data_IF_458066142704
#
_entry.id   IF_458066142704
#
_cell.length_a   1.000
_cell.length_b   1.000
_cell.length_c   1.000
_cell.angle_alpha   90.00
_cell.angle_beta   90.00
_cell.angle_gamma   90.00
#
_symmetry.space_group_name_H-M   'P 1'
#
loop_
_entity.id
_entity.type
_entity.pdbx_description
1 polymer ?
#
# COMPACT_ATOMS: atom_id res chain seq x y z
N UNK A 1 -12.82 13.23 24.95
CA UNK A 1 -11.14 13.94 24.56
C UNK A 1 -11.38 14.59 23.85
N UNK A 2 -10.92 16.31 23.31
CA UNK A 2 -10.76 16.64 22.00
C UNK A 2 -9.36 16.29 21.71
N UNK A 3 -9.77 16.26 20.80
CA UNK A 3 -8.76 15.27 19.43
C UNK A 3 -7.24 15.88 19.57
N UNK A 4 -5.83 15.61 19.68
CA UNK A 4 -4.79 15.91 19.50
C UNK A 4 -4.61 15.68 17.48
N UNK A 5 -5.68 15.40 17.01
CA UNK A 5 -5.85 16.08 15.96
C UNK A 5 -5.49 17.91 15.08
N UNK A 6 -6.69 18.25 15.90
CA UNK A 6 -6.69 19.93 15.99
C UNK A 6 -4.83 20.68 16.42
N UNK A 7 -4.32 19.87 17.07
CA UNK A 7 -3.29 21.03 17.91
C UNK A 7 -2.26 20.43 16.79
N UNK A 8 -1.73 18.72 15.83
CA UNK A 8 -0.38 18.79 15.07
C UNK A 8 -1.04 19.42 13.79
N UNK A 9 -2.32 19.94 13.22
CA UNK A 9 -2.47 21.21 12.32
C UNK A 9 -2.08 22.08 11.99
N UNK A 10 -1.77 22.75 13.82
CA UNK A 10 -1.82 24.37 14.11
C UNK A 10 -0.09 24.34 13.36
N UNK A 11 1.06 23.24 14.30
CA UNK A 11 2.06 23.10 13.88
C UNK A 11 2.58 23.21 12.63
N UNK A 12 2.03 22.18 11.71
CA UNK A 12 2.40 21.94 10.84
C UNK A 12 1.99 22.68 9.78
N UNK A 13 1.17 24.37 10.13
CA UNK A 13 0.72 25.37 9.10
C UNK A 13 1.96 26.13 9.57
N UNK A 14 2.42 26.35 11.19
CA UNK A 14 3.37 26.84 11.15
C UNK A 14 4.81 26.94 10.69
N UNK A 15 5.33 25.97 10.17
CA UNK A 15 5.98 25.57 9.51
C UNK A 15 6.40 25.70 8.20
N UNK A 16 4.81 25.88 7.39
CA UNK A 16 4.32 26.23 6.23
C UNK A 16 4.27 27.97 6.12
N UNK A 17 4.26 28.34 6.64
CA UNK A 17 3.82 29.85 7.22
C UNK A 17 5.30 30.38 7.02
N UNK A 18 6.09 30.07 8.03
CA UNK A 18 7.53 30.34 8.16
C UNK A 18 8.52 30.23 6.78
N UNK A 19 8.00 29.32 5.81
CA UNK A 19 8.71 29.66 4.86
C UNK A 19 7.92 30.33 3.68
N UNK A 20 7.18 30.45 4.42
CA UNK A 20 6.42 31.94 2.86
C UNK A 20 6.92 33.11 3.40
N UNK A 21 7.76 33.67 4.58
CA UNK A 21 7.58 35.01 4.84
C UNK A 21 9.48 34.78 4.24
N UNK A 22 10.11 33.76 3.32
CA UNK A 22 11.50 33.73 2.98
C UNK A 22 11.72 34.95 1.26
N UNK A 23 11.48 36.44 2.09
CA UNK A 23 11.59 37.27 1.04
C UNK A 23 13.58 36.91 0.67
N UNK A 24 13.82 36.95 -0.81
CA UNK A 24 15.41 37.31 -0.33
C UNK A 24 16.55 37.92 0.17
N UNK A 25 16.25 37.75 1.18
CA UNK A 25 17.36 38.11 2.15
C UNK A 25 17.79 36.86 3.62
N UNK A 26 18.59 36.71 3.68
CA UNK A 26 18.91 35.44 4.30
C UNK A 26 18.42 35.11 5.71
N UNK A 27 17.92 34.10 6.00
CA UNK A 27 17.48 33.59 7.54
C UNK A 27 18.05 34.53 8.60
N UNK A 28 17.77 35.98 9.36
CA UNK A 28 18.28 36.87 9.99
C UNK A 28 18.24 35.24 11.42
N UNK A 29 19.34 35.28 12.28
CA UNK A 29 19.35 34.22 13.51
C UNK A 29 18.23 35.13 14.36
N UNK A 30 17.73 36.27 14.24
CA UNK A 30 16.11 36.87 14.82
C UNK A 30 15.23 36.13 14.42
N UNK A 31 14.96 35.67 13.33
CA UNK A 31 13.72 35.12 12.45
C UNK A 31 13.52 33.85 13.21
N UNK A 32 14.70 33.03 13.21
CA UNK A 32 15.06 31.51 13.53
C UNK A 32 14.36 31.09 15.16
N UNK A 33 15.14 32.27 16.00
CA UNK A 33 14.88 32.39 17.21
C UNK A 33 13.39 32.81 17.43
N UNK A 34 12.98 34.18 16.97
CA UNK A 34 11.54 34.04 16.62
C UNK A 34 10.73 32.67 16.27
N UNK A 35 11.03 32.19 15.46
CA UNK A 35 10.04 30.83 15.04
C UNK A 35 10.18 29.86 16.18
N UNK A 36 11.24 29.51 16.41
CA UNK A 36 11.56 28.52 18.10
C UNK A 36 10.64 29.45 18.91
N UNK A 37 10.85 30.03 19.38
CA UNK A 37 9.86 30.66 20.63
C UNK A 37 8.20 30.51 20.44
N UNK A 38 7.68 31.02 19.05
CA UNK A 38 6.56 30.12 18.56
C UNK A 38 5.98 28.83 18.84
N UNK A 39 7.68 27.90 18.21
CA UNK A 39 6.97 26.44 18.06
C UNK A 39 6.93 26.18 19.49
N UNK A 40 7.95 26.45 20.39
CA UNK A 40 7.98 26.38 22.12
C UNK A 40 6.39 26.35 22.69
N UNK A 41 5.98 27.55 22.05
CA UNK A 41 4.55 28.06 22.94
C UNK A 41 3.32 27.01 22.58
N UNK A 42 3.88 27.18 21.39
CA UNK A 42 2.84 26.08 21.04
C UNK A 42 2.20 24.39 21.25
N UNK A 43 3.59 24.01 21.83
CA UNK A 43 4.03 22.96 22.37
C UNK A 43 3.33 22.68 23.41
N UNK A 44 4.07 23.71 24.10
CA UNK A 44 3.52 24.08 25.84
C UNK A 44 1.51 24.06 25.83
N UNK A 45 1.17 25.19 24.41
CA UNK A 45 -0.35 24.99 24.69
C UNK A 45 -0.86 24.09 24.36
N UNK A 46 -0.36 22.98 23.71
CA UNK A 46 -0.90 21.77 22.91
C UNK A 46 -0.37 20.84 24.26
N UNK A 47 0.10 21.04 25.64
CA UNK A 47 0.41 19.93 26.66
C UNK A 47 1.27 18.78 25.90
N UNK A 48 2.21 19.25 24.79
CA UNK A 48 3.48 18.55 24.04
C UNK A 48 4.37 18.59 24.61
N UNK A 49 5.32 17.45 24.95
CA UNK A 49 6.61 17.40 25.14
C UNK A 49 7.40 18.31 24.31
N UNK A 50 8.42 18.74 24.73
CA UNK A 50 9.43 19.37 24.11
C UNK A 50 10.21 18.41 22.62
N UNK A 51 10.46 17.12 23.20
CA UNK A 51 10.76 16.11 22.24
C UNK A 51 9.55 15.32 21.48
N UNK A 52 8.80 16.01 21.36
CA UNK A 52 7.48 15.14 20.66
C UNK A 52 7.71 15.63 18.93
N UNK A 53 8.39 17.01 19.20
CA UNK A 53 8.86 17.30 17.72
C UNK A 53 9.97 17.23 17.27
N UNK A 54 10.53 16.98 16.21
CA UNK A 54 11.31 16.88 15.60
C UNK A 54 11.26 17.46 13.93
N UNK A 55 12.18 18.21 13.37
CA UNK A 55 11.95 18.85 11.72
C UNK A 55 13.21 19.52 10.95
N UNK A 56 13.50 19.40 9.69
CA UNK A 56 14.43 19.82 9.24
C UNK A 56 13.98 20.59 7.73
N UNK A 57 14.56 21.97 7.05
CA UNK A 57 14.24 22.52 6.16
C UNK A 57 15.41 22.84 5.79
N UNK A 58 15.60 23.08 4.60
CA UNK A 58 16.74 23.72 3.81
C UNK A 58 16.36 23.75 2.05
N UNK A 59 16.69 25.03 1.38
CA UNK A 59 16.62 24.83 0.06
C UNK A 59 17.68 23.87 -0.59
N UNK A 60 17.09 23.34 -1.60
CA UNK A 60 17.88 22.06 -2.62
C UNK A 60 18.78 22.72 -2.56
N UNK A 61 19.00 24.12 -3.53
CA UNK A 61 20.48 24.68 -3.65
C UNK A 61 21.70 24.77 -2.44
N UNK A 62 21.16 25.07 -1.23
CA UNK A 62 22.26 24.78 -0.34
C UNK A 62 21.94 26.29 0.22
N UNK A 63 21.90 27.47 -0.28
CA UNK A 63 21.89 28.81 -0.43
C UNK A 63 21.85 29.53 1.14
N UNK A 64 20.96 28.52 1.95
CA UNK A 64 20.84 29.22 3.43
C UNK A 64 21.06 28.03 4.01
N UNK A 65 21.51 28.55 5.13
CA UNK A 65 21.77 27.35 6.76
C UNK A 65 20.32 26.56 6.70
N UNK A 66 20.51 25.61 6.88
CA UNK A 66 19.09 24.79 7.26
C UNK A 66 18.16 25.25 8.35
N UNK A 67 17.39 25.07 8.67
CA UNK A 67 16.34 25.20 9.47
C UNK A 67 15.61 24.26 10.50
N UNK A 68 16.45 23.84 11.37
CA UNK A 68 15.76 22.18 12.15
C UNK A 68 15.54 22.60 13.56
N UNK A 69 14.94 21.83 14.27
CA UNK A 69 14.91 21.10 15.64
C UNK A 69 14.85 20.11 15.44
N UNK A 70 15.96 18.91 16.57
CA UNK A 70 16.29 17.67 16.98
C UNK A 70 16.09 17.22 15.63
N UNK A 71 16.56 17.20 14.38
CA UNK A 71 16.87 16.94 13.14
C UNK A 71 17.53 15.66 12.97
N UNK A 72 18.36 15.48 13.84
CA UNK A 72 19.24 13.93 14.16
C UNK A 72 18.15 13.07 14.70
N UNK A 73 17.27 13.49 16.01
CA UNK A 73 16.40 12.39 16.74
C UNK A 73 15.47 11.43 15.79
N UNK A 74 15.90 10.10 15.93
CA UNK A 74 15.19 8.88 15.30
C UNK A 74 13.53 9.10 15.37
N UNK A 75 12.46 9.61 15.02
CA UNK A 75 10.96 9.69 14.89
C UNK A 75 10.47 8.63 13.74
N UNK A 76 8.66 8.37 14.54
CA UNK A 76 8.04 7.44 13.75
C UNK A 76 7.57 8.41 12.62
N UNK A 77 8.09 7.71 11.42
CA UNK A 77 7.45 8.03 9.99
C UNK A 77 6.39 7.86 9.41
N UNK A 78 5.72 7.02 10.43
CA UNK A 78 4.45 6.79 9.37
C UNK A 78 4.10 6.67 7.84
N UNK A 79 3.39 7.21 7.37
CA UNK A 79 3.41 6.74 5.89
C UNK A 79 4.47 7.99 5.04
N UNK A 80 5.31 8.51 5.68
CA UNK A 80 6.22 9.43 5.07
C UNK A 80 7.40 8.28 4.52
N UNK A 81 7.42 7.26 5.64
CA UNK A 81 8.53 6.09 5.16
C UNK A 81 8.00 5.66 3.44
N UNK A 82 7.16 5.56 2.99
CA UNK A 82 6.81 5.55 1.43
C UNK A 82 7.38 6.29 0.55
N UNK A 83 8.08 6.96 1.26
CA UNK A 83 9.19 8.07 0.19
C UNK A 83 10.44 7.49 0.01
N UNK A 84 10.94 6.67 1.42
CA UNK A 84 12.17 6.05 0.78
C UNK A 84 12.14 4.89 0.02
N UNK A 85 11.10 4.12 0.57
CA UNK A 85 10.69 2.96 -0.27
C UNK A 85 10.04 3.44 -1.70
N UNK A 86 9.86 4.24 -2.20
CA UNK A 86 9.32 4.69 -3.51
C UNK A 86 10.90 4.99 -4.06
N UNK A 87 11.88 5.67 -3.39
CA UNK A 87 12.60 6.38 -4.10
C UNK A 87 14.17 4.81 -4.51
N UNK A 88 13.64 4.50 -3.50
CA UNK A 88 15.19 2.89 -3.62
C UNK A 88 14.16 2.00 -4.39
N UNK A 89 13.14 1.83 -4.96
CA UNK A 89 12.23 1.22 -5.62
C UNK A 89 12.83 1.86 -7.23
N UNK A 90 12.32 3.31 -7.41
CA UNK A 90 13.05 4.07 -8.75
C UNK A 90 14.50 3.94 -8.82
N UNK A 91 15.15 3.84 -8.10
CA UNK A 91 16.66 3.74 -8.10
C UNK A 91 17.34 2.46 -8.29
N UNK A 92 16.72 1.12 -7.74
CA UNK A 92 17.41 0.03 -8.20
C UNK A 92 16.10 -1.12 -9.37
N UNK A 93 14.74 -0.66 -8.77
CA UNK A 93 14.04 -1.06 -10.53
C UNK A 93 13.96 -0.55 -11.85
N UNK A 94 13.97 1.07 -11.51
CA UNK A 94 13.78 1.26 -12.30
C UNK A 94 12.69 2.45 -12.82
N UNK A 95 11.91 3.29 -13.16
CA UNK A 95 10.67 3.69 -13.71
C UNK A 95 9.50 3.41 -14.27
N UNK A 96 10.13 2.19 -15.14
CA UNK A 96 9.72 1.29 -16.42
C UNK A 96 9.56 -0.63 -15.54
N UNK A 97 9.91 -0.51 -14.66
CA UNK A 97 9.53 -1.95 -13.85
C UNK A 97 8.39 -2.14 -13.92
N UNK A 98 8.03 -3.44 -14.50
CA UNK A 98 6.59 -4.25 -14.28
C UNK A 98 6.75 -5.20 -13.16
N UNK A 99 6.19 -5.57 -12.41
CA UNK A 99 6.10 -6.75 -11.92
C UNK A 99 4.91 -7.73 -12.70
N UNK A 100 5.37 -8.97 -12.45
CA UNK A 100 4.44 -10.16 -13.50
C UNK A 100 3.69 -10.98 -12.44
N UNK A 101 2.87 -12.08 -13.72
CA UNK A 101 2.16 -12.88 -13.30
C UNK A 101 1.99 -13.85 -14.39
N UNK A 102 2.91 -15.21 -13.91
CA UNK A 102 2.69 -16.16 -15.23
C UNK A 102 2.06 -17.42 -14.94
N UNK A 103 1.71 -17.77 -16.16
CA UNK A 103 1.08 -19.02 -15.85
C UNK A 103 2.23 -19.83 -16.73
N UNK A 104 2.60 -21.01 -16.52
CA UNK A 104 3.35 -21.80 -16.78
C UNK A 104 3.02 -23.72 -17.04
N UNK A 105 3.60 -24.46 -17.60
CA UNK A 105 3.56 -25.77 -17.26
C UNK A 105 4.72 -26.40 -17.58
N UNK A 106 5.02 -27.59 -17.33
CA UNK A 106 5.84 -28.72 -17.12
C UNK A 106 6.33 -29.14 -18.61
N UNK A 107 5.86 -29.34 -19.52
CA UNK A 107 5.62 -29.84 -20.79
C UNK A 107 4.66 -29.16 -21.60
N UNK A 108 4.81 -29.32 -23.38
CA UNK A 108 4.59 -28.25 -24.17
C UNK A 108 3.00 -28.60 -24.04
N UNK A 109 1.84 -27.83 -24.50
CA UNK A 109 0.64 -27.14 -24.71
C UNK A 109 0.28 -28.65 -25.49
N UNK A 110 -0.77 -29.60 -24.96
CA UNK A 110 -1.46 -30.56 -24.72
C UNK A 110 -2.75 -30.46 -24.96
N UNK A 111 -3.98 -31.07 -25.63
CA UNK A 111 -5.62 -31.05 -25.89
C UNK A 111 -5.87 -31.43 -23.88
N UNK A 112 -4.91 -32.49 -23.89
CA UNK A 112 -5.74 -32.87 -22.19
C UNK A 112 -3.42 -33.20 -21.35
N UNK A 113 -3.75 -32.25 -20.41
CA UNK A 113 -2.01 -31.55 -20.10
C UNK A 113 -2.22 -33.36 -18.76
N UNK A 114 -0.88 -33.94 -18.76
CA UNK A 114 -0.45 -35.01 -17.94
C UNK A 114 0.01 -34.03 -16.71
N UNK A 115 0.79 -33.13 -16.88
CA UNK A 115 1.08 -32.61 -15.63
C UNK A 115 0.34 -30.82 -15.38
N UNK A 116 0.34 -30.84 -14.44
CA UNK A 116 -1.00 -29.03 -13.91
C UNK A 116 0.07 -28.71 -14.32
N UNK A 117 -0.39 -26.98 -14.18
CA UNK A 117 -0.56 -25.97 -15.18
C UNK A 117 0.00 -24.98 -13.45
N UNK A 118 1.00 -23.79 -13.49
CA UNK A 118 1.25 -23.40 -12.43
C UNK A 118 1.11 -22.05 -12.73
N UNK A 119 0.43 -21.06 -12.20
CA UNK A 119 0.04 -20.03 -12.34
C UNK A 119 1.17 -19.55 -10.70
N UNK A 120 2.03 -18.47 -11.56
CA UNK A 120 3.32 -18.25 -10.34
C UNK A 120 3.02 -16.78 -10.25
N UNK A 121 2.77 -16.37 -9.02
CA UNK A 121 3.15 -14.98 -8.72
C UNK A 121 4.47 -14.32 -8.58
N UNK A 122 4.69 -13.30 -9.31
CA UNK A 122 6.03 -12.56 -9.44
C UNK A 122 6.17 -11.15 -8.66
N UNK A 123 5.21 -10.68 -7.44
CA UNK A 123 4.84 -9.70 -6.70
C UNK A 123 3.67 -8.94 -7.63
N UNK A 124 3.17 -8.87 -8.41
CA UNK A 124 2.30 -8.27 -9.87
C UNK A 124 1.49 -7.40 -8.71
N UNK A 125 0.96 -6.39 -8.99
CA UNK A 125 0.31 -5.22 -8.35
C UNK A 125 -0.85 -4.84 -8.84
N UNK A 126 -1.21 -5.45 -10.19
CA UNK A 126 -2.29 -4.96 -10.79
C UNK A 126 -3.06 -6.33 -10.96
N UNK A 127 -2.71 -7.23 -10.45
CA UNK A 127 -3.10 -8.44 -10.97
C UNK A 127 -4.76 -8.88 -10.59
N UNK A 128 -5.91 -8.58 -11.47
CA UNK A 128 -7.43 -8.90 -11.39
C UNK A 128 -7.45 -10.11 -11.97
N UNK A 129 -8.67 -10.28 -11.45
CA UNK A 129 -9.77 -11.10 -12.29
C UNK A 129 -10.06 -11.08 -13.93
N UNK A 130 -9.76 -10.01 -14.28
CA UNK A 130 -9.59 -9.83 -15.74
C UNK A 130 -8.19 -10.62 -16.42
N UNK A 131 -7.47 -9.81 -15.64
CA UNK A 131 -6.11 -10.21 -16.01
C UNK A 131 -5.90 -12.06 -15.97
N UNK A 132 -6.45 -12.57 -14.51
CA UNK A 132 -6.51 -13.94 -14.53
C UNK A 132 -7.06 -14.74 -15.84
N UNK A 133 -8.02 -14.11 -16.19
CA UNK A 133 -9.46 -15.07 -17.12
C UNK A 133 -8.40 -15.10 -18.24
N UNK A 134 -7.81 -13.93 -18.76
CA UNK A 134 -6.48 -13.43 -19.93
C UNK A 134 -5.67 -14.51 -19.87
N UNK A 135 -5.05 -15.24 -18.86
CA UNK A 135 -3.73 -16.01 -18.81
C UNK A 135 -4.64 -17.15 -19.10
N UNK A 136 -5.69 -17.16 -18.34
CA UNK A 136 -5.92 -18.83 -18.33
C UNK A 136 -6.43 -18.80 -20.01
N UNK A 137 -7.46 -17.73 -20.40
CA UNK A 137 -8.06 -17.85 -22.12
C UNK A 137 -6.37 -18.51 -22.74
N UNK A 138 -5.45 -17.53 -22.82
CA UNK A 138 -4.43 -17.82 -23.42
C UNK A 138 -3.99 -19.16 -23.62
N UNK A 139 -3.85 -20.05 -22.31
CA UNK A 139 -3.75 -21.49 -22.56
C UNK A 139 -4.67 -22.20 -23.29
N UNK A 140 -6.16 -21.87 -23.02
CA UNK A 140 -7.19 -22.64 -23.73
C UNK A 140 -6.86 -22.39 -25.60
N UNK A 141 -6.51 -21.21 -25.96
CA UNK A 141 -5.98 -20.93 -27.33
C UNK A 141 -5.00 -21.57 -27.79
N UNK A 142 -3.89 -21.73 -26.52
CA UNK A 142 -3.01 -22.91 -27.25
C UNK A 142 -3.64 -24.37 -27.65
N UNK A 143 -4.49 -24.69 -27.12
CA UNK A 143 -5.38 -26.16 -27.47
C UNK A 143 -5.32 -26.70 -26.01
N UNK A 144 -5.21 -26.06 -24.71
CA UNK A 144 -5.17 -27.08 -23.65
C UNK A 144 -6.53 -26.67 -23.25
N UNK A 145 -7.11 -28.29 -23.17
CA UNK A 145 -8.86 -28.02 -22.67
C UNK A 145 -8.97 -28.79 -21.20
N UNK A 146 -8.00 -29.74 -21.10
CA UNK A 146 -8.50 -30.62 -20.00
C UNK A 146 -6.80 -30.63 -19.11
N UNK A 147 -6.77 -30.08 -17.99
CA UNK A 147 -5.66 -30.35 -17.00
C UNK A 147 -5.78 -31.27 -15.46
N UNK A 148 -4.76 -31.50 -15.15
CA UNK A 148 -5.25 -32.49 -13.74
C UNK A 148 -5.48 -31.63 -12.56
N UNK A 149 -4.76 -30.57 -12.16
CA UNK A 149 -4.96 -29.95 -11.54
C UNK A 149 -4.23 -27.88 -11.71
N UNK A 150 -4.33 -27.22 -11.08
CA UNK A 150 -3.92 -25.77 -11.15
C UNK A 150 -3.03 -25.79 -10.27
N UNK A 151 -1.85 -25.41 -9.96
CA UNK A 151 -0.70 -25.01 -9.09
C UNK A 151 -0.60 -23.41 -8.43
N UNK A 152 -0.44 -22.77 -7.37
CA UNK A 152 -0.53 -21.67 -7.45
C UNK A 152 1.77 -22.00 -6.30
N UNK A 153 2.16 -20.84 -7.48
CA UNK A 153 3.07 -20.41 -6.65
C UNK A 153 3.48 -19.52 -6.31
N UNK A 154 3.65 -18.95 -4.98
CA UNK A 154 4.12 -17.68 -4.09
C UNK A 154 5.31 -17.36 -3.79
N UNK A 155 6.17 -18.60 -3.69
CA UNK A 155 7.57 -18.56 -3.60
C UNK A 155 7.92 -17.59 -4.06
N UNK A 156 7.86 -16.57 -4.52
CA UNK A 156 8.86 -15.57 -4.75
C UNK A 156 9.35 -14.01 -3.71
N UNK A 157 8.25 -14.38 -2.69
CA UNK A 157 8.48 -13.90 -1.44
C UNK A 157 8.43 -15.20 -0.30
N UNK A 158 9.29 -15.18 0.33
CA UNK A 158 9.76 -15.91 1.79
C UNK A 158 9.47 -15.09 3.40
N UNK A 159 8.41 -15.50 3.92
CA UNK A 159 7.62 -16.55 3.71
C UNK A 159 6.33 -16.24 2.52
N UNK A 160 6.06 -17.35 1.57
CA UNK A 160 4.68 -16.99 1.07
C UNK A 160 3.84 -17.31 1.72
N UNK A 161 3.84 -17.37 2.91
CA UNK A 161 2.79 -17.12 3.73
C UNK A 161 2.58 -16.28 5.14
N UNK A 162 3.13 -15.03 4.95
CA UNK A 162 3.23 -14.49 5.76
C UNK A 162 1.93 -14.16 7.17
N UNK A 163 0.46 -14.00 6.92
CA UNK A 163 -0.43 -14.80 7.34
C UNK A 163 -0.14 -15.36 8.50
N UNK A 164 0.37 -16.69 8.40
CA UNK A 164 0.64 -17.60 9.68
C UNK A 164 1.75 -16.79 10.84
N UNK A 165 2.21 -16.56 10.41
CA UNK A 165 3.63 -15.91 11.55
C UNK A 165 3.20 -14.20 12.04
N UNK A 166 2.98 -13.07 10.82
CA UNK A 166 2.21 -11.90 11.25
C UNK A 166 1.24 -11.55 12.05
N UNK A 167 1.79 -11.04 13.20
CA UNK A 167 0.17 -10.56 14.34
C UNK A 167 -0.31 -9.50 13.21
N UNK A 168 -1.52 -8.80 13.34
CA UNK A 168 -2.51 -8.28 13.13
C UNK A 168 -1.64 -7.06 13.73
N UNK A 169 -1.91 -5.76 12.37
CA UNK A 169 -1.29 -4.43 13.21
C UNK A 169 -2.11 -3.81 14.63
N UNK A 170 -3.53 -4.04 14.40
CA UNK A 170 -4.77 -3.17 15.14
C UNK A 170 -5.82 -4.09 15.00
N UNK A 171 -7.34 -3.68 15.50
CA UNK A 171 -8.25 -4.05 15.54
C UNK A 171 -8.90 -4.64 14.50
N UNK A 172 -8.58 -4.22 13.11
CA UNK A 172 -9.19 -4.11 12.02
C UNK A 172 -8.71 -5.35 10.94
N UNK A 173 -7.92 -6.41 11.12
CA UNK A 173 -7.18 -6.75 10.24
C UNK A 173 -7.99 -7.00 8.85
N UNK A 174 -8.78 -7.15 8.43
CA UNK A 174 -10.32 -6.97 6.89
C UNK A 174 -9.32 -5.89 6.40
N UNK A 175 -9.63 -5.06 7.03
CA UNK A 175 -9.10 -3.52 6.90
C UNK A 175 -8.40 -3.89 5.45
N UNK A 176 -8.44 -2.84 4.17
CA UNK A 176 -7.17 -2.50 2.92
C UNK A 176 -6.30 -2.57 3.47
N UNK A 177 -5.96 -1.40 4.60
CA UNK A 177 -4.78 -0.73 4.81
C UNK A 177 -3.75 -1.89 5.91
N UNK A 178 -4.44 -3.02 5.98
CA UNK A 178 -3.79 -4.02 6.90
C UNK A 178 -3.37 -5.04 6.04
N UNK A 179 -3.80 -5.32 5.06
CA UNK A 179 -3.60 -5.89 4.29
C UNK A 179 -2.04 -6.78 3.73
N UNK A 180 -1.64 -7.78 4.08
CA UNK A 180 -0.05 -7.94 4.12
C UNK A 180 0.38 -8.73 2.85
N UNK A 181 1.50 -8.23 2.18
CA UNK A 181 1.61 -8.91 0.96
C UNK A 181 1.79 -10.40 0.38
N UNK A 182 1.62 -10.31 -1.71
CA UNK A 182 1.73 -11.55 -1.35
C UNK A 182 1.79 -11.66 -2.97
N UNK A 183 3.17 -12.79 -3.54
CA UNK A 183 3.34 -12.90 -4.27
C UNK A 183 2.30 -13.11 -6.05
N UNK A 184 1.24 -13.47 -4.99
CA UNK A 184 0.33 -13.56 -6.36
C UNK A 184 -0.74 -13.07 -5.47
N UNK A 185 -0.99 -11.55 -5.61
CA UNK A 185 -1.75 -10.19 -5.48
C UNK A 185 -3.33 -10.47 -5.97
N UNK A 186 -3.34 -11.47 -6.19
CA UNK A 186 -5.11 -11.95 -7.12
C UNK A 186 -6.01 -10.98 -6.48
N UNK A 187 -6.47 -9.54 -7.14
CA UNK A 187 -7.40 -8.79 -6.86
C UNK A 187 -7.12 -8.09 -5.18
N UNK A 188 -6.04 -7.71 -5.39
CA UNK A 188 -5.66 -7.58 -4.03
C UNK A 188 -5.72 -8.30 -2.79
N UNK A 189 -6.79 -9.43 -2.83
CA UNK A 189 -6.71 -10.17 -1.73
C UNK A 189 -8.44 -9.79 -1.12
N UNK A 190 -9.02 -8.83 -1.82
CA UNK A 190 -10.63 -8.06 -1.93
C UNK A 190 -11.58 -8.75 -2.48
N UNK A 191 -12.87 -8.74 -1.67
CA UNK A 191 -14.10 -9.38 -2.77
C UNK A 191 -14.66 -7.80 -2.07
N UNK A 192 -15.51 -7.77 -2.99
CA UNK A 192 -16.56 -6.13 -3.05
C UNK A 192 -17.71 -7.10 -2.81
N UNK A 193 -18.63 -6.61 -1.71
CA UNK A 193 -20.00 -7.04 -1.31
C UNK A 193 -20.93 -5.75 -1.27
N UNK A 194 -21.97 -6.07 -2.06
CA UNK A 194 -23.03 -4.96 -2.38
C UNK A 194 -24.25 -5.67 -1.05
N UNK A 195 -24.87 -4.78 -0.16
CA UNK A 195 -26.07 -5.12 0.09
C UNK A 195 -27.05 -4.20 0.01
N UNK A 196 -28.69 -4.21 -0.43
CA UNK A 196 -29.51 -3.82 -0.62
C UNK A 196 -30.95 -4.00 0.38
N UNK A 197 -31.50 -3.00 0.61
CA UNK A 197 -32.43 -3.45 1.62
C UNK A 197 -33.75 -2.73 1.04
N UNK A 198 -34.78 -3.41 1.11
CA UNK A 198 -36.48 -2.99 1.04
C UNK A 198 -37.01 -2.25 2.64
N UNK A 199 -37.87 -1.78 2.36
CA UNK A 199 -38.79 -2.09 3.88
C UNK A 199 -38.44 -3.52 4.96
N UNK A 200 -38.66 -4.53 4.21
CA UNK A 200 -38.67 -5.87 4.80
C UNK A 200 -37.63 -7.13 4.72
N UNK A 201 -37.02 -6.20 3.50
CA UNK A 201 -36.01 -7.57 3.07
C UNK A 201 -34.42 -7.27 2.88
N UNK A 202 -33.72 -8.35 2.94
CA UNK A 202 -32.04 -7.38 2.52
C UNK A 202 -31.49 -8.90 2.03
N UNK A 203 -31.23 -8.26 0.50
CA UNK A 203 -30.65 -9.05 -0.26
C UNK A 203 -29.34 -8.20 -0.91
N UNK A 204 -28.16 -9.24 -1.40
CA UNK A 204 -27.02 -8.76 -1.48
C UNK A 204 -26.19 -9.81 -2.63
N UNK A 205 -24.95 -9.19 -2.76
CA UNK A 205 -24.32 -9.85 -3.82
C UNK A 205 -22.54 -9.57 -4.08
N UNK A 206 -21.64 -10.88 -4.26
CA UNK A 206 -20.22 -10.54 -4.40
C UNK A 206 -19.88 -9.75 -5.47
N UNK A 207 -18.70 -9.53 -5.56
CA UNK A 207 -17.92 -8.78 -6.73
C UNK A 207 -16.45 -8.77 -6.33
N UNK A 208 -15.97 -9.50 -8.12
CA UNK A 208 -16.80 -10.76 -8.81
C UNK A 208 -17.80 -11.86 -7.92
N UNK A 209 -18.76 -12.28 -8.61
CA UNK A 209 -19.26 -13.21 -8.12
C UNK A 209 -18.99 -14.50 -8.28
N UNK A 210 -18.95 -15.42 -6.71
CA UNK A 210 -18.26 -16.56 -7.19
C UNK A 210 -19.27 -17.80 -6.70
N UNK A 211 -18.85 -18.82 -7.63
CA UNK A 211 -20.42 -19.94 -7.81
C UNK A 211 -20.52 -20.80 -6.25
N UNK A 212 -19.03 -20.65 -5.79
CA UNK A 212 -19.15 -21.53 -4.28
C UNK A 212 -19.22 -21.06 -3.37
N UNK A 213 -19.58 -19.56 -3.24
CA UNK A 213 -19.70 -18.89 -2.27
C UNK A 213 -20.92 -18.19 -2.11
N UNK A 214 -21.95 -18.37 -0.94
CA UNK A 214 -23.21 -18.26 -0.45
C UNK A 214 -23.27 -16.76 0.40
N UNK A 215 -24.22 -15.58 0.35
CA UNK A 215 -24.43 -14.92 0.63
C UNK A 215 -25.98 -15.05 1.61
N UNK A 216 -25.95 -15.31 2.60
CA UNK A 216 -27.31 -15.54 3.84
C UNK A 216 -26.99 -13.87 4.37
N UNK A 217 -28.56 -13.44 4.22
CA UNK A 217 -29.02 -12.15 4.68
C UNK A 217 -29.99 -12.31 5.88
N UNK A 218 -30.38 -13.29 5.97
CA UNK A 218 -31.46 -13.55 6.78
C UNK A 218 -31.57 -13.59 8.16
N UNK A 219 -29.93 -13.31 8.93
CA UNK A 219 -29.85 -12.78 10.18
C UNK A 219 -29.65 -11.13 10.59
N UNK A 220 -29.77 -10.65 9.25
CA UNK A 220 -29.93 -8.84 9.26
C UNK A 220 -31.88 -8.37 9.84
N UNK A 221 -31.05 -7.19 10.87
CA UNK A 221 -32.02 -6.51 11.28
C UNK A 221 -32.61 -5.46 10.74
N UNK A 222 -33.63 -5.19 10.40
CA UNK A 222 -33.68 -4.02 9.53
C UNK A 222 -34.12 -2.97 10.36
N UNK A 223 -33.63 -1.34 10.62
CA UNK A 223 -33.67 -0.40 11.29
C UNK A 223 -33.99 1.09 10.52
N UNK A 224 -34.21 1.82 10.63
CA UNK A 224 -34.50 3.14 10.41
C UNK A 224 -33.43 4.09 10.40
N UNK A 225 -32.32 3.68 11.02
CA UNK A 225 -31.11 4.11 11.08
C UNK A 225 -30.72 5.16 9.69
N UNK A 226 -29.85 5.54 9.73
CA UNK A 226 -29.81 6.28 8.45
C UNK A 226 -28.23 5.76 7.85
N UNK A 227 -28.72 5.37 6.43
CA UNK A 227 -27.84 4.55 5.58
C UNK A 227 -25.93 5.08 5.47
N UNK A 228 -26.02 6.67 5.40
CA UNK A 228 -24.76 6.78 5.35
C UNK A 228 -24.00 6.34 6.95
N UNK A 229 -24.18 6.34 8.01
CA UNK A 229 -23.81 5.88 9.30
C UNK A 229 -23.41 4.24 9.34
N UNK A 230 -23.82 3.29 8.34
CA UNK A 230 -24.19 2.34 7.91
C UNK A 230 -22.45 1.66 8.42
N UNK A 231 -21.74 1.12 8.54
CA UNK A 231 -20.48 0.56 8.44
C UNK A 231 -20.10 -1.10 8.84
N UNK A 232 -19.57 -1.60 7.99
CA UNK A 232 -19.58 -3.35 8.19
C UNK A 232 -18.46 -4.09 9.35
N UNK A 233 -19.04 -3.94 10.41
CA UNK A 233 -18.23 -4.30 11.69
C UNK A 233 -17.61 -5.49 11.03
N UNK A 234 -16.09 -6.41 11.84
CA UNK A 234 -16.26 -7.77 11.63
C UNK A 234 -16.82 -8.73 11.88
N UNK A 235 -17.47 -8.38 13.08
CA UNK A 235 -18.15 -9.18 14.22
C UNK A 235 -19.79 -9.11 13.00
N UNK A 236 -19.87 -8.52 12.08
CA UNK A 236 -21.19 -8.73 11.46
C UNK A 236 -20.89 -9.56 10.13
N UNK A 237 -20.24 -10.10 9.86
CA UNK A 237 -19.73 -10.52 8.71
C UNK A 237 -19.25 -12.32 9.40
N UNK A 238 -19.96 -13.57 9.64
CA UNK A 238 -19.58 -14.67 9.86
C UNK A 238 -19.20 -15.62 8.63
N UNK A 239 -18.08 -16.53 8.59
CA UNK A 239 -17.82 -16.95 7.85
C UNK A 239 -18.31 -18.77 8.47
N UNK A 240 -18.51 -19.41 7.81
CA UNK A 240 -19.60 -20.74 8.03
C UNK A 240 -18.62 -22.13 6.47
N UNK A 241 -17.60 -23.02 7.04
CA UNK A 241 -17.58 -23.99 5.57
C UNK A 241 -18.24 -24.68 5.87
N UNK A 242 -18.95 -25.31 4.47
CA UNK A 242 -19.32 -26.84 4.23
C UNK A 242 -18.86 -27.59 3.34
N UNK A 243 -19.06 -28.55 2.99
CA UNK A 243 -18.25 -29.71 2.24
C UNK A 243 -18.39 -29.49 1.16
N UNK A 244 -18.81 -28.83 -0.06
CA UNK A 244 -18.55 -28.23 -1.04
C UNK A 244 -18.76 -26.52 -1.20
N UNK A 245 -19.01 -25.75 -0.07
CA UNK A 245 -19.23 -24.29 -0.04
C UNK A 245 -19.11 -23.81 0.61
N UNK A 246 -18.65 -22.46 0.76
CA UNK A 246 -18.80 -21.20 1.35
C UNK A 246 -19.55 -20.30 1.78
N UNK A 247 -19.89 -20.21 2.84
CA UNK A 247 -21.39 -19.43 3.27
C UNK A 247 -20.43 -17.56 3.79
N UNK A 248 -20.85 -17.06 3.40
CA UNK A 248 -20.94 -15.81 4.43
C UNK A 248 -22.53 -15.27 4.89
N UNK A 249 -22.39 -15.11 6.27
CA UNK A 249 -23.41 -14.89 6.84
C UNK A 249 -23.73 -13.30 7.23
N UNK A 250 -24.25 -12.27 6.79
CA UNK A 250 -24.49 -10.82 7.33
C UNK A 250 -25.34 -11.03 8.33
N UNK A 251 -25.53 -10.64 9.69
CA UNK A 251 -26.15 -10.10 10.70
C UNK A 251 -25.81 -8.90 11.12
N UNK A 252 -27.00 -8.23 12.15
CA UNK A 252 -27.16 -7.17 13.20
C UNK A 252 -27.69 -6.60 12.25
N UNK A 253 -27.23 -5.08 12.76
CA UNK A 253 -28.39 -4.17 11.73
C UNK A 253 -27.97 -3.84 10.78
N UNK A 254 -28.61 -3.35 9.98
CA UNK A 254 -28.90 -2.94 8.57
C UNK A 254 -29.89 -1.71 8.05
N UNK A 255 -29.86 -0.48 7.83
CA UNK A 255 -31.13 0.41 7.57
C UNK A 255 -31.49 0.17 6.03
N UNK A 256 -33.17 0.21 6.52
CA UNK A 256 -33.74 -0.05 5.46
C UNK A 256 -33.72 0.90 4.52
N UNK A 257 -33.95 0.73 3.06
CA UNK A 257 -33.86 1.76 1.88
C UNK A 257 -32.50 1.79 1.98
N UNK A 258 -31.43 1.03 1.92
CA UNK A 258 -30.53 1.20 2.02
C UNK A 258 -29.70 0.34 0.68
N UNK A 259 -28.52 1.59 0.06
CA UNK A 259 -27.34 0.36 -0.64
C UNK A 259 -26.62 0.81 -0.40
N UNK A 260 -25.25 -0.23 0.27
CA UNK A 260 -23.76 -0.20 0.47
C UNK A 260 -23.06 -1.23 -0.28
N UNK A 261 -22.13 -0.66 -1.01
CA UNK A 261 -21.25 -1.94 -0.91
C UNK A 261 -20.23 -1.35 -0.98
N UNK A 262 -18.85 -2.03 -0.78
CA UNK A 262 -17.50 -2.08 0.03
C UNK A 262 -16.55 -3.45 -0.43
N UNK A 263 -15.56 -3.56 -0.04
CA UNK A 263 -14.38 -4.17 -0.59
C UNK A 263 -13.76 -4.28 0.51
N UNK A 264 -13.72 -5.91 0.83
CA UNK A 264 -13.05 -6.36 2.07
C UNK A 264 -12.21 -7.49 2.55
N UNK A 265 -11.12 -8.15 3.07
CA UNK A 265 -10.52 -9.03 3.06
C UNK A 265 -11.68 -9.93 3.94
N UNK A 266 -13.16 -10.75 2.51
CA UNK A 266 -13.52 -11.63 3.44
C UNK A 266 -13.17 -12.63 3.19
N UNK A 267 -12.14 -13.62 2.24
CA UNK A 267 -11.65 -14.64 2.24
C UNK A 267 -10.08 -14.47 2.57
N UNK A 268 -9.62 -15.71 3.41
CA UNK A 268 -8.43 -16.13 2.65
C UNK A 268 -7.68 -16.23 1.18
N UNK A 269 -6.27 -15.68 0.65
CA UNK A 269 -5.83 -15.82 0.01
C UNK A 269 -5.91 -17.40 -1.15
N UNK A 270 -5.82 -18.26 -0.48
CA UNK A 270 -5.71 -19.86 -0.82
C UNK A 270 -7.55 -19.69 -1.12
N UNK A 271 -8.63 -19.30 -0.69
CA UNK A 271 -9.97 -19.84 -0.82
C UNK A 271 -10.30 -18.87 -2.13
N UNK A 272 -9.76 -17.48 -2.01
CA UNK A 272 -10.32 -16.27 -2.89
C UNK A 272 -9.77 -16.83 -4.10
N UNK A 273 -8.36 -17.28 -3.66
CA UNK A 273 -7.39 -17.57 -5.54
C UNK A 273 -8.08 -19.18 -5.85
N UNK A 274 -8.44 -19.89 -4.89
CA UNK A 274 -8.98 -21.34 -5.49
C UNK A 274 -10.33 -21.34 -5.75
N UNK A 275 -11.36 -20.34 -5.48
CA UNK A 275 -12.57 -19.97 -6.01
C UNK A 275 -12.71 -19.24 -7.25
N UNK A 276 -11.56 -18.42 -7.73
CA UNK A 276 -11.57 -17.71 -9.12
C UNK A 276 -11.01 -18.27 -10.32
N UNK A 277 -9.99 -18.96 -10.03
CA UNK A 277 -9.23 -19.95 -10.62
C UNK A 277 -10.22 -20.94 -10.95
N UNK A 278 -10.69 -21.96 -10.43
CA UNK A 278 -11.75 -22.99 -10.33
C UNK A 278 -12.83 -22.61 -11.52
N UNK A 279 -13.47 -21.39 -11.10
CA UNK A 279 -15.01 -20.75 -11.98
C UNK A 279 -14.03 -20.22 -13.18
N UNK A 280 -13.33 -19.96 -13.23
CA UNK A 280 -12.71 -19.30 -14.64
C UNK A 280 -12.17 -20.54 -15.44
N UNK A 281 -11.42 -21.13 -14.84
CA UNK A 281 -11.51 -22.12 -15.86
C UNK A 281 -12.44 -22.97 -16.28
N UNK A 282 -13.39 -23.30 -15.30
CA UNK A 282 -14.96 -23.89 -15.75
C UNK A 282 -15.15 -23.36 -17.15
N UNK A 283 -15.23 -21.73 -16.45
CA UNK A 283 -16.12 -20.82 -17.76
C UNK A 283 -15.16 -20.79 -19.04
N UNK A 284 -14.07 -21.26 -19.09
CA UNK A 284 -13.50 -20.83 -20.41
C UNK A 284 -12.73 -22.63 -21.07
N UNK A 285 -13.00 -23.70 -20.35
CA UNK A 285 -12.64 -24.90 -20.67
C UNK A 285 -13.66 -25.73 -20.70
N UNK A 286 -14.85 -25.92 -19.76
CA UNK A 286 -16.00 -26.96 -19.75
C UNK A 286 -15.49 -27.42 -18.55
N UNK A 287 -14.27 -27.80 -18.33
CA UNK A 287 -13.17 -28.63 -17.35
C UNK A 287 -13.90 -28.48 -15.87
N UNK A 288 -15.44 -29.05 -15.01
CA UNK A 288 -15.54 -28.88 -13.78
C UNK A 288 -14.61 -29.18 -13.06
N UNK A 289 -14.73 -28.44 -11.75
CA UNK A 289 -14.02 -28.79 -10.78
C UNK A 289 -12.48 -29.19 -10.31
N UNK A 290 -11.79 -28.75 -11.66
CA UNK A 290 -10.44 -28.80 -11.39
C UNK A 290 -9.53 -28.32 -10.04
N UNK A 291 -8.87 -29.16 -9.13
CA UNK A 291 -8.28 -29.26 -7.84
C UNK A 291 -7.18 -28.32 -8.57
N UNK A 292 -7.27 -26.90 -7.00
CA UNK A 292 -6.48 -25.69 -7.16
C UNK A 292 -5.46 -25.84 -5.62
N UNK A 293 -4.09 -26.23 -6.30
CA UNK A 293 -3.43 -26.68 -5.14
C UNK A 293 -2.25 -25.28 -4.93
N UNK A 294 -1.82 -25.44 -3.50
CA UNK A 294 -0.90 -24.30 -3.39
C UNK A 294 0.49 -25.29 -3.05
N UNK A 295 1.01 -24.40 -3.75
CA UNK A 295 2.43 -25.74 -3.93
C UNK A 295 3.94 -24.45 -3.86
N UNK A 296 4.76 -25.34 -2.84
CA UNK A 296 5.99 -24.31 -2.88
C UNK A 296 6.79 -23.70 -4.70
N UNK A 297 7.71 -23.34 -4.53
CA UNK A 297 8.66 -23.60 -5.40
C UNK A 297 8.60 -24.16 -6.97
N UNK A 298 8.27 -24.31 -7.67
CA UNK A 298 7.97 -25.57 -9.26
C UNK A 298 9.05 -24.93 -9.94
N UNK A 299 9.34 -26.02 -10.74
CA UNK A 299 10.35 -26.21 -11.57
C UNK A 299 9.71 -25.59 -13.15
N UNK A 300 8.74 -26.09 -13.85
CA UNK A 300 7.78 -25.60 -14.37
C UNK A 300 8.09 -24.12 -15.30
N UNK A 301 8.69 -24.77 -16.65
CA UNK A 301 9.86 -24.47 -17.74
C UNK A 301 9.34 -23.46 -18.65
N UNK A 302 8.11 -24.50 -18.99
CA UNK A 302 7.31 -23.87 -20.38
C UNK A 302 6.68 -22.51 -19.85
N UNK A 303 6.46 -21.31 -20.51
CA UNK A 303 5.69 -20.19 -20.61
C UNK A 303 4.72 -19.94 -21.29
N UNK A 304 3.29 -20.14 -20.64
CA UNK A 304 2.17 -19.84 -21.70
C UNK A 304 1.67 -18.72 -21.86
N UNK A 305 1.48 -18.03 -20.79
CA UNK A 305 1.26 -16.68 -20.71
C UNK A 305 1.69 -15.78 -19.25
N UNK A 306 1.75 -14.06 -20.05
CA UNK A 306 2.22 -13.84 -18.54
C UNK A 306 1.63 -12.46 -18.93
N UNK A 307 1.47 -11.46 -17.61
CA UNK A 307 0.89 -10.71 -17.25
C UNK A 307 1.89 -9.59 -16.72
N UNK A 308 1.48 -8.13 -16.93
CA UNK A 308 2.60 -7.40 -16.94
C UNK A 308 2.20 -6.04 -16.01
N UNK A 309 1.91 -5.93 -14.46
CA UNK A 309 1.66 -4.80 -14.49
C UNK A 309 1.89 -3.97 -15.21
N UNK A 310 1.21 -2.45 -14.60
CA UNK A 310 1.85 -0.86 -14.76
C UNK A 310 2.88 -0.64 -14.68
N UNK A 311 3.52 0.24 -14.88
CA UNK A 311 4.70 0.55 -14.70
C UNK A 311 4.98 1.60 -13.57
N UNK A 312 6.17 1.11 -12.54
CA UNK A 312 5.90 1.67 -11.39
C UNK A 312 6.03 3.15 -11.32
N UNK A 313 6.49 3.78 -11.90
CA UNK A 313 6.02 5.20 -12.25
C UNK A 313 4.40 5.77 -12.05
N UNK A 314 3.91 4.59 -12.52
CA UNK A 314 2.22 4.47 -12.28
C UNK A 314 1.84 4.17 -11.05
N UNK A 315 2.14 2.74 -10.53
CA UNK A 315 2.02 2.30 -9.74
C UNK A 315 2.37 3.60 -8.37
N UNK A 316 3.57 4.04 -8.42
CA UNK A 316 4.42 4.90 -7.26
C UNK A 316 2.79 6.05 -7.03
N UNK A 317 1.94 6.42 -8.17
CA UNK A 317 0.60 7.55 -7.89
C UNK A 317 -0.28 6.73 -7.25
N UNK A 318 -0.87 5.79 -6.83
CA UNK A 318 -1.42 5.09 -5.95
C UNK A 318 -0.41 4.98 -4.83
N UNK A 319 0.50 4.35 -4.87
CA UNK A 319 1.25 4.39 -3.33
C UNK A 319 1.27 6.12 -2.66
N UNK A 320 1.91 7.05 -3.35
CA UNK A 320 1.60 8.00 -2.58
C UNK A 320 0.57 8.99 -2.23
N UNK A 321 -0.46 8.73 -3.47
CA UNK A 321 -1.15 9.99 -3.37
C UNK A 321 -2.50 9.91 -2.50
N UNK A 322 -2.59 8.02 -3.10
CA UNK A 322 -3.30 7.28 -1.51
C UNK A 322 -2.92 7.54 -0.27
N UNK A 323 -1.41 7.26 0.08
CA UNK A 323 -1.17 6.46 0.72
C UNK A 323 -0.81 4.97 1.08
N UNK A 324 -1.30 4.56 -0.02
CA UNK A 324 -1.80 2.65 -0.08
C UNK A 324 -0.34 1.82 0.80
N UNK A 325 -0.75 1.55 1.68
CA UNK A 325 0.22 0.02 2.45
C UNK A 325 0.15 -1.11 1.47
N UNK A 326 -0.97 -1.22 1.23
CA UNK A 326 -0.37 -2.71 0.74
C UNK A 326 0.12 -2.81 -0.60
N UNK A 327 0.01 -2.16 -1.61
CA UNK A 327 1.22 -1.74 -2.59
C UNK A 327 2.38 -1.81 -2.28
N UNK A 328 2.08 -0.54 -1.27
CA UNK A 328 3.66 -0.21 -0.79
C UNK A 328 4.72 -1.53 -0.10
N UNK A 329 3.78 -2.21 1.17
CA UNK A 329 4.22 -3.48 1.26
C UNK A 329 4.73 -4.48 0.16
N UNK A 330 3.83 -4.53 -0.80
CA UNK A 330 4.62 -5.32 -1.88
C UNK A 330 5.39 -4.85 -2.87
N UNK A 331 5.66 -3.76 -2.99
CA UNK A 331 7.32 -2.69 -3.47
C UNK A 331 8.23 -3.28 -2.58
N UNK A 332 7.94 -2.99 -1.38
CA UNK A 332 8.86 -3.15 -0.73
C UNK A 332 9.80 -4.70 -0.56
N UNK A 333 8.78 -5.25 -0.40
CA UNK A 333 9.23 -7.35 -0.55
C UNK A 333 9.70 -7.34 -2.17
N UNK A 334 9.04 -6.49 -3.14
CA UNK A 334 10.00 -6.62 -4.79
C UNK A 334 11.10 -6.54 -4.85
N UNK A 335 12.16 -5.34 -3.61
CA UNK A 335 13.31 -5.10 -3.85
C UNK A 335 14.20 -6.28 -3.34
N UNK A 336 13.63 -6.85 -1.74
CA UNK A 336 14.56 -7.85 -1.82
C UNK A 336 14.23 -9.55 -2.68
N UNK A 337 12.80 -9.19 -3.40
CA UNK A 337 12.71 -10.50 -3.64
C UNK A 337 13.59 -10.86 -5.38
N UNK A 338 14.21 -9.52 -5.66
CA UNK A 338 15.13 -9.63 -6.94
C UNK A 338 16.44 -10.14 -6.12
N UNK A 339 16.75 -10.41 -4.95
CA UNK A 339 18.05 -11.21 -5.10
C UNK A 339 18.31 -12.28 -4.80
N UNK A 340 18.29 -13.60 -5.40
CA UNK A 340 17.82 -14.30 -5.79
C UNK A 340 19.17 -15.63 -5.39
N UNK A 341 19.82 -14.93 -4.27
CA UNK A 341 20.93 -15.79 -4.03
C UNK A 341 21.12 -16.26 -2.21
N UNK A 342 20.03 -15.76 -1.79
CA UNK A 342 20.35 -16.52 -0.19
C UNK A 342 18.90 -16.52 -0.07
N UNK A 343 18.46 -18.46 -0.27
CA UNK A 343 17.02 -18.67 0.01
C UNK A 343 16.41 -18.91 1.19
N UNK A 344 17.45 -19.28 2.42
CA UNK A 344 16.97 -18.98 3.69
C UNK A 344 16.60 -17.93 4.11
N UNK A 345 16.85 -16.70 3.61
CA UNK A 345 16.62 -15.53 4.39
C UNK A 345 15.19 -14.78 3.99
N UNK A 346 14.30 -14.41 5.20
CA UNK A 346 13.11 -13.68 4.46
C UNK A 346 12.89 -12.64 3.52
N UNK A 347 12.58 -12.78 2.45
CA UNK A 347 12.51 -11.25 1.21
C UNK A 347 12.65 -9.98 1.90
N UNK A 348 11.96 -9.32 3.43
CA UNK A 348 11.86 -8.54 4.20
C UNK A 348 13.35 -8.33 4.44
N UNK A 349 14.00 -9.21 4.99
CA UNK A 349 15.34 -9.10 5.75
C UNK A 349 16.43 -8.12 3.92
N UNK A 350 15.95 -9.54 3.06
CA UNK A 350 16.70 -8.79 1.83
C UNK A 350 16.03 -7.25 1.11
N UNK A 351 14.86 -6.77 1.53
CA UNK A 351 14.14 -5.75 1.10
C UNK A 351 15.37 -4.64 2.04
N UNK A 352 15.37 -4.49 3.17
CA UNK A 352 16.26 -3.44 4.30
C UNK A 352 17.53 -3.54 3.97
N UNK A 353 18.57 -4.82 3.70
CA UNK A 353 19.48 -5.08 2.91
C UNK A 353 19.60 -3.88 1.76
N UNK A 354 18.72 -4.13 1.17
CA UNK A 354 18.28 -3.17 -0.27
C UNK A 354 18.26 -1.26 -0.31
N UNK A 355 17.77 -1.26 0.91
CA UNK A 355 17.61 -0.01 1.74
C UNK A 355 19.09 0.32 2.03
N UNK A 356 18.96 0.01 2.42
CA UNK A 356 20.98 -0.03 3.05
C UNK A 356 21.73 0.16 2.68
N UNK A 357 22.10 -0.81 1.38
CA UNK A 357 22.96 -0.89 0.65
C UNK A 357 22.92 0.65 -0.28
N UNK A 358 21.41 1.28 -0.52
CA UNK A 358 21.54 2.40 -1.23
C UNK A 358 21.95 2.89 -0.74
N UNK A 359 21.36 3.59 0.77
CA UNK A 359 22.15 4.74 1.54
C UNK A 359 23.38 4.57 1.80
N UNK A 360 24.10 3.89 1.95
CA UNK A 360 25.79 3.59 1.95
C UNK A 360 26.23 3.54 0.76
N UNK A 361 25.74 3.74 -0.40
CA UNK A 361 26.24 3.83 -1.73
C UNK A 361 26.35 5.44 -1.47
N UNK A 362 24.87 6.40 -1.47
CA UNK A 362 25.07 7.84 -1.16
C UNK A 362 25.70 8.54 -0.05
N UNK A 363 26.74 7.77 0.66
CA UNK A 363 27.00 8.06 1.96
C UNK A 363 26.26 8.83 3.01
N UNK A 364 25.09 8.32 2.90
CA UNK A 364 24.42 8.46 4.28
C UNK A 364 24.46 7.92 5.31
N UNK A 365 24.69 8.45 6.93
CA UNK A 365 24.24 7.78 7.64
C UNK A 365 23.13 7.19 8.35
N UNK A 366 22.61 6.15 8.22
CA UNK A 366 21.45 5.26 8.26
C UNK A 366 21.46 4.27 9.56
N UNK A 367 22.34 4.74 10.76
CA UNK A 367 22.50 4.09 11.68
C UNK A 367 21.40 4.00 12.62
N UNK A 368 20.33 5.28 13.04
CA UNK A 368 19.40 5.32 13.37
C UNK A 368 17.67 4.80 12.70
N UNK A 369 18.12 4.36 11.05
CA UNK A 369 16.91 4.09 10.53
C UNK A 369 16.58 2.43 11.17
N UNK A 370 15.29 2.31 11.80
CA UNK A 370 14.55 1.39 11.92
C UNK A 370 13.79 1.16 10.43
N UNK A 371 13.58 0.05 10.26
CA UNK A 371 12.95 -0.58 9.01
C UNK A 371 11.74 -2.18 9.77
N UNK A 372 10.72 -1.81 9.18
CA UNK A 372 9.91 -3.24 9.62
C UNK A 372 9.18 -3.80 8.04
N UNK A 373 8.33 -2.78 7.21
CA UNK A 373 7.52 -2.88 6.48
C UNK A 373 8.36 -2.29 4.88
N UNK A 374 8.41 -1.22 5.44
CA UNK A 374 8.67 0.20 4.08
C UNK A 374 7.48 1.21 3.87
N UNK A 375 6.27 0.70 4.47
CA UNK A 375 5.18 1.54 4.66
C UNK A 375 4.88 2.36 5.48
N UNK A 376 6.07 2.48 6.55
CA UNK A 376 5.53 2.62 7.46
C UNK A 376 4.02 2.97 8.54
N UNK A 377 3.48 1.83 8.44
CA UNK A 377 2.34 0.76 9.33
C UNK A 377 2.82 0.07 10.00
N UNK A 378 3.83 0.90 11.70
CA UNK A 378 4.42 -0.01 12.24
C UNK A 378 4.76 1.02 13.38
N UNK A 379 5.10 0.76 14.24
CA UNK A 379 5.22 0.85 15.77
C UNK A 379 6.31 0.58 15.56
N UNK A 380 7.24 -0.24 15.08
CA UNK A 380 9.26 0.03 15.14
C UNK A 380 9.70 0.70 14.41
N UNK A 381 9.24 1.64 12.89
CA UNK A 381 9.92 1.87 12.33
C UNK A 381 10.22 3.61 12.32
N UNK A 382 12.04 3.75 12.32
CA UNK A 382 11.96 4.96 12.81
C UNK A 382 13.05 5.81 12.04
N UNK A 383 12.79 6.89 11.49
CA UNK A 383 13.72 7.66 10.39
C UNK A 383 14.03 8.74 11.31
N UNK A 384 15.06 9.81 11.38
CA UNK A 384 15.28 11.00 11.54
C UNK A 384 14.91 12.29 10.38
N UNK A 385 14.91 13.31 10.68
CA UNK A 385 14.09 14.28 9.96
C UNK A 385 15.49 14.51 9.03
N UNK A 386 16.79 14.77 8.98
CA UNK A 386 18.40 15.11 8.54
C UNK A 386 18.41 13.95 7.79
N UNK A 387 18.02 12.12 7.90
CA UNK A 387 18.00 11.20 6.64
C UNK A 387 16.78 11.50 5.46
N UNK A 388 15.78 11.66 6.50
CA UNK A 388 14.68 11.90 5.45
C UNK A 388 14.90 13.16 4.54
N UNK A 389 15.43 14.41 4.72
CA UNK A 389 15.12 15.29 3.92
C UNK A 389 16.88 15.07 2.96
N UNK A 390 18.16 13.80 3.38
CA UNK A 390 18.86 13.83 2.53
C UNK A 390 18.61 13.20 1.48
N UNK A 391 17.94 11.65 1.56
CA UNK A 391 17.12 10.91 0.77
C UNK A 391 16.38 11.45 -0.60
N UNK A 392 15.77 13.17 0.38
CA UNK A 392 14.67 13.32 -0.65
C UNK A 392 15.58 14.75 -1.73
N UNK A 393 16.77 15.44 -0.94
CA UNK A 393 17.46 16.00 -1.36
C UNK A 393 18.27 15.03 -3.07
N UNK A 394 18.70 14.18 -2.42
CA UNK A 394 19.47 13.02 -3.69
C UNK A 394 18.38 12.87 -4.87
N UNK A 395 17.19 12.25 -4.28
CA UNK A 395 15.91 12.14 -5.26
C UNK A 395 15.88 13.09 -6.47
N UNK A 396 15.49 14.61 -5.73
CA UNK A 396 15.27 15.44 -6.59
C UNK A 396 16.61 16.04 -7.63
N UNK A 397 17.79 15.08 -7.74
CA UNK A 397 19.06 15.66 -8.32
C UNK A 397 18.83 14.34 -9.32
N UNK A 398 17.89 13.12 -8.82
CA UNK A 398 17.85 12.10 -9.60
C UNK A 398 16.81 12.22 -10.89
N UNK A 399 17.72 11.06 -12.08
CA UNK A 399 17.30 11.18 -13.56
C UNK A 399 15.10 10.77 -13.45
N UNK A 400 14.84 9.93 -12.21
CA UNK A 400 13.79 9.46 -11.86
C UNK A 400 12.72 10.66 -11.17
N UNK A 401 13.26 12.04 -11.50
CA UNK A 401 13.05 12.83 -10.63
C UNK A 401 11.55 13.33 -10.75
N UNK A 402 11.24 13.59 -11.95
CA UNK A 402 9.68 13.47 -12.60
C UNK A 402 8.83 12.51 -11.86
N UNK A 403 9.12 11.53 -12.10
CA UNK A 403 7.90 10.35 -11.69
C UNK A 403 7.98 10.35 -10.11
N UNK A 404 9.31 10.46 -9.45
CA UNK A 404 8.75 10.97 -7.90
C UNK A 404 7.84 12.20 -7.69
N UNK A 405 7.90 13.34 -8.23
CA UNK A 405 7.42 14.52 -8.28
C UNK A 405 5.81 14.35 -8.74
N UNK A 406 5.64 13.49 -9.25
CA UNK A 406 4.27 13.64 -10.33
C UNK A 406 3.48 12.41 -9.22
N UNK A 407 4.03 11.51 -8.24
CA UNK A 407 3.48 10.60 -7.71
C UNK A 407 3.00 11.18 -6.58
N UNK A 408 3.51 12.43 -5.90
CA UNK A 408 2.86 12.90 -4.53
C UNK A 408 2.37 13.75 -4.67
N UNK A 409 1.49 13.52 -3.84
CA UNK A 409 0.28 14.53 -3.06
C UNK A 409 0.69 16.21 -2.93
N UNK A 410 -0.27 16.71 -3.83
CA UNK A 410 0.22 18.07 -4.92
C UNK A 410 -0.89 19.22 -3.20
N UNK A 411 -0.64 19.93 -2.50
CA UNK A 411 -1.11 20.69 -1.86
C UNK A 411 -2.45 21.29 -2.19
N UNK A 412 -3.35 21.17 -1.41
CA UNK A 412 -4.81 21.80 -2.06
C UNK A 412 -5.78 21.14 -3.31
N UNK A 413 -4.87 20.00 -3.60
CA UNK A 413 -5.42 19.94 -5.21
C UNK A 413 -5.72 18.42 -4.86
N UNK A 414 -4.85 17.40 -4.79
CA UNK A 414 -5.18 15.89 -4.74
C UNK A 414 -4.64 15.07 -3.79
N UNK A 415 -4.66 13.95 -3.91
CA UNK A 415 -4.53 13.00 -2.65
C UNK A 415 -4.84 13.39 -1.01
N UNK A 416 -4.05 12.73 -0.71
CA UNK A 416 -4.53 12.90 1.25
C UNK A 416 -4.21 14.53 0.87
N UNK A 417 -3.24 15.26 0.34
CA UNK A 417 -3.22 17.07 0.63
C UNK A 417 -4.68 17.47 -0.40
N UNK A 418 -5.53 17.08 -0.89
CA UNK A 418 -6.13 17.95 -1.31
C UNK A 418 -7.41 18.76 -0.48
N UNK A 419 -7.91 18.37 0.90
CA UNK A 419 -8.07 19.33 2.00
C UNK A 419 -7.45 19.83 2.51
N UNK A 420 -6.27 20.28 2.47
CA UNK A 420 -5.42 20.33 3.31
C UNK A 420 -4.02 21.84 2.43
N UNK A 421 -4.23 22.57 2.86
CA UNK A 421 -3.50 23.67 2.63
C UNK A 421 -4.17 24.99 1.70
N UNK A 422 -5.47 24.64 1.47
CA UNK A 422 -6.15 24.94 0.00
C UNK A 422 -6.21 26.88 0.71
N UNK A 423 -5.74 27.46 1.62
CA UNK A 423 -6.19 28.81 2.09
C UNK A 423 -4.44 28.72 2.41
N UNK A 424 -3.51 28.33 1.50
CA UNK A 424 -1.78 28.78 2.39
C UNK A 424 -1.77 29.06 0.99
N UNK A 425 -0.39 29.63 1.10
CA UNK A 425 0.75 29.53 -0.37
C UNK A 425 1.11 28.55 -0.47
N UNK A 426 1.31 27.69 -0.08
CA UNK A 426 1.80 25.86 -0.09
C UNK A 426 1.08 25.62 -1.16
N UNK A 427 -1.05 26.10 -1.14
CA UNK A 427 -1.44 25.43 -2.38
C UNK A 427 -0.52 25.66 -3.93
N UNK A 428 -0.96 24.33 -5.07
CA UNK A 428 -0.29 23.84 -6.10
C UNK A 428 1.03 24.53 -6.05
N UNK A 429 1.71 24.22 -4.92
CA UNK A 429 3.47 24.40 -4.66
C UNK A 429 4.23 23.76 -3.92
N UNK A 430 3.20 22.88 -3.25
CA UNK A 430 4.02 21.84 -2.46
C UNK A 430 3.52 20.11 -2.78
N UNK A 431 4.45 19.64 -3.02
CA UNK A 431 4.19 18.10 -3.36
C UNK A 431 4.63 17.05 -2.13
N UNK A 432 3.89 17.30 -1.24
CA UNK A 432 4.22 16.73 0.00
C UNK A 432 3.39 15.19 0.27
N UNK A 433 3.97 14.30 0.91
CA UNK A 433 3.37 13.05 1.35
C UNK A 433 3.53 13.14 2.88
N UNK A 434 2.21 12.69 3.29
CA UNK A 434 1.14 12.41 4.90
C UNK A 434 1.48 11.70 5.61
N UNK A 435 2.13 11.43 7.31
CA UNK A 435 2.06 10.04 7.74
C UNK A 435 0.79 10.44 8.89
N UNK A 436 0.10 9.74 9.46
CA UNK A 436 -0.61 9.53 10.30
C UNK A 436 -0.42 8.40 10.96
N UNK A 437 -0.57 7.79 12.56
CA UNK A 437 -1.23 7.15 13.15
C UNK A 437 -1.22 7.38 14.57
N UNK A 438 -1.88 6.36 14.82
CA UNK A 438 -2.48 7.07 16.57
C UNK A 438 -1.16 7.86 17.37
N UNK A 439 -1.36 8.88 17.76
CA UNK A 439 -0.67 10.13 18.59
C UNK A 439 0.63 10.21 17.47
N UNK A 440 0.72 10.19 15.91
CA UNK A 440 1.51 10.49 15.15
C UNK A 440 1.19 10.94 14.21
N UNK A 441 2.26 12.67 13.27
CA UNK A 441 1.99 13.12 12.45
C UNK A 441 3.02 13.28 11.66
N UNK A 442 3.65 13.48 10.40
CA UNK A 442 4.67 13.31 9.99
C UNK A 442 3.96 14.09 8.25
N UNK A 443 5.08 14.56 7.89
CA UNK A 443 5.02 15.68 6.42
C UNK A 443 6.36 15.46 6.13
N UNK A 444 6.94 15.42 4.80
CA UNK A 444 8.15 15.63 3.87
C UNK A 444 7.59 15.35 2.67
N UNK A 445 8.86 16.37 1.83
CA UNK A 445 8.55 16.48 0.33
C UNK A 445 9.49 18.04 0.28
N UNK A 446 8.61 18.00 -0.42
CA UNK A 446 9.18 19.52 -1.75
C UNK A 446 8.14 20.67 -1.76
N UNK A 447 8.63 21.73 -1.37
CA UNK A 447 7.88 23.18 -1.54
C UNK A 447 8.36 24.35 -2.37
N UNK A 448 7.84 24.85 -3.47
CA UNK A 448 8.61 25.91 -4.03
C UNK A 448 8.49 27.30 -2.72
N UNK A 449 9.13 28.23 -2.67
CA UNK A 449 8.75 29.44 -2.31
C UNK A 449 8.25 30.12 -3.22
N UNK A 450 8.05 31.57 -2.63
CA UNK A 450 7.54 32.72 -3.42
C UNK A 450 8.32 33.20 -4.16
N UNK A 451 9.89 33.14 -4.28
CA UNK A 451 10.77 33.21 -4.92
C UNK A 451 11.36 32.35 -6.02
N UNK A 452 10.52 31.23 -6.53
CA UNK A 452 10.65 29.84 -7.43
C UNK A 452 11.77 29.08 -6.65
N UNK A 453 12.45 29.27 -5.68
CA UNK A 453 13.12 28.38 -4.93
C UNK A 453 12.56 27.14 -4.47
N UNK A 454 12.99 25.82 -4.68
CA UNK A 454 12.86 24.60 -4.50
C UNK A 454 13.85 24.51 -2.82
N UNK A 455 12.67 23.72 -2.01
CA UNK A 455 13.43 23.45 -0.35
C UNK A 455 12.58 21.87 -0.71
#
# INVERSE_FOLDING_TARGET
MPSLRQSASGIVLLITAGLSACTSTGFLPTKQQQLMTQLSAQLQQAQLPTDALAFIAYPLDRSVAPLGYQSDKAMQPASTMKLVTSIVALEQLGPAYRAKTQLRSYEAPAQKMQQPLVLKGLGDMDFNVQELWSLLQQAYDQGIRQVPAIQIDRSWFNPSRPELTALPFDETPREYYNLLPDALFLQRNMLGIQLQSTADSVTGQFYPALQDLELITSQVVLTDSHCADWYPHPHHLVFKRQPDSLQLIVQGEFPKHCQKRDYLQLLNRTDLSRLLVQQLWQQISGQTRVPVLEKGATEATVLLAEHQSRALAEVLRDINKSSDNALTRQLYLALGAQQINTPAERTADRSELQVRSFLSRIELDHSSLVLENGSGLSRTERISPELMAAVLQYAYQAQYQPELLSSMPLAGVDGTLKRRFTESPAKGKARLKTGTLRNVTALAGFVTDQSGRSW
#
